data_IF_428649783575
#
_entry.id   IF_428649783575
#
_cell.length_a   1.000
_cell.length_b   1.000
_cell.length_c   1.000
_cell.angle_alpha   90.00
_cell.angle_beta   90.00
_cell.angle_gamma   90.00
#
_symmetry.space_group_name_H-M   'P 1'
#
loop_
_entity.id
_entity.type
_entity.pdbx_description
1 polymer ?
#
# COMPACT_ATOMS: atom_id res chain seq x y z
N UNK A 1 71.59 -9.96 -42.14
CA UNK A 1 70.53 -10.95 -40.74
C UNK A 1 68.77 -10.31 -41.79
N UNK A 2 68.78 -11.23 -42.28
CA UNK A 2 67.38 -11.25 -42.80
C UNK A 2 66.19 -12.29 -42.00
N UNK A 3 65.48 -11.79 -40.67
CA UNK A 3 65.17 -13.05 -40.12
C UNK A 3 63.70 -13.58 -40.54
N UNK A 4 63.93 -14.97 -41.34
CA UNK A 4 62.98 -15.50 -41.85
C UNK A 4 61.68 -15.85 -40.91
N UNK A 5 60.48 -14.86 -41.21
CA UNK A 5 59.14 -15.06 -41.17
C UNK A 5 58.73 -15.67 -42.24
N UNK A 6 59.33 -17.26 -42.27
CA UNK A 6 58.43 -18.50 -42.67
C UNK A 6 57.24 -18.56 -41.80
N UNK A 7 55.73 -18.29 -42.05
CA UNK A 7 54.92 -18.01 -41.73
C UNK A 7 54.32 -19.61 -42.24
N UNK A 8 54.56 -20.80 -40.50
CA UNK A 8 54.35 -22.21 -41.31
C UNK A 8 52.69 -22.26 -41.27
N UNK A 9 52.73 -22.98 -42.91
CA UNK A 9 51.13 -22.82 -43.26
C UNK A 9 50.84 -23.98 -42.54
N UNK A 10 51.10 -24.95 -41.99
CA UNK A 10 50.96 -26.22 -40.94
C UNK A 10 50.23 -25.12 -39.83
N UNK A 11 50.91 -24.25 -39.18
CA UNK A 11 50.60 -23.55 -38.02
C UNK A 11 48.89 -22.77 -38.37
N UNK A 12 49.06 -22.23 -39.22
CA UNK A 12 48.15 -21.61 -39.47
C UNK A 12 46.69 -21.92 -39.85
N UNK A 13 46.71 -23.36 -40.70
CA UNK A 13 45.78 -24.31 -40.98
C UNK A 13 45.43 -25.21 -39.58
N UNK A 14 46.55 -25.40 -39.11
CA UNK A 14 46.00 -25.75 -37.53
C UNK A 14 44.93 -24.90 -36.23
N UNK A 15 45.55 -23.69 -36.72
CA UNK A 15 45.05 -22.50 -35.37
C UNK A 15 43.57 -21.96 -36.15
N UNK A 16 43.30 -21.86 -37.76
CA UNK A 16 42.56 -21.95 -37.97
C UNK A 16 41.23 -23.06 -38.04
N UNK A 17 41.91 -24.51 -38.05
CA UNK A 17 40.74 -25.52 -37.53
C UNK A 17 40.50 -25.44 -36.27
N UNK A 18 41.63 -24.85 -35.37
CA UNK A 18 41.20 -24.80 -33.71
C UNK A 18 39.59 -23.52 -33.46
N UNK A 19 40.18 -22.70 -34.36
CA UNK A 19 39.15 -21.95 -34.12
C UNK A 19 37.80 -21.62 -34.54
N UNK A 20 37.50 -22.76 -36.02
CA UNK A 20 36.40 -23.50 -37.01
C UNK A 20 35.56 -24.18 -35.66
N UNK A 21 36.67 -25.17 -35.06
CA UNK A 21 36.02 -26.21 -33.95
C UNK A 21 35.32 -25.20 -33.08
N UNK A 22 35.83 -24.36 -32.54
CA UNK A 22 35.69 -23.95 -30.95
C UNK A 22 34.77 -23.09 -31.60
N UNK A 23 34.54 -21.89 -32.65
CA UNK A 23 32.87 -21.24 -33.57
C UNK A 23 32.22 -22.21 -33.57
N UNK A 24 32.36 -23.71 -34.04
CA UNK A 24 30.87 -24.93 -34.18
C UNK A 24 30.82 -24.86 -32.88
N UNK A 25 31.65 -25.10 -31.94
CA UNK A 25 31.09 -25.41 -30.44
C UNK A 25 30.15 -24.22 -30.04
N UNK A 26 30.79 -23.19 -30.16
CA UNK A 26 30.28 -21.66 -29.41
C UNK A 26 28.92 -20.93 -29.98
N UNK A 27 28.92 -21.09 -31.52
CA UNK A 27 27.55 -20.28 -32.11
C UNK A 27 26.32 -20.88 -32.13
N UNK A 28 26.32 -22.13 -31.81
CA UNK A 28 25.03 -23.32 -31.39
C UNK A 28 24.70 -22.88 -30.08
N UNK A 29 25.60 -22.67 -29.30
CA UNK A 29 25.45 -22.14 -27.69
C UNK A 29 24.76 -20.85 -27.20
N UNK A 30 25.35 -20.00 -28.10
CA UNK A 30 25.03 -18.53 -28.44
C UNK A 30 23.64 -18.35 -28.75
N UNK A 31 23.01 -19.15 -29.80
CA UNK A 31 21.95 -19.21 -30.50
C UNK A 31 21.11 -19.42 -29.49
N UNK A 32 21.08 -20.71 -29.23
CA UNK A 32 20.11 -21.56 -28.13
C UNK A 32 19.87 -20.78 -26.85
N UNK A 33 21.37 -19.88 -25.96
CA UNK A 33 21.20 -19.20 -25.08
C UNK A 33 20.22 -17.85 -25.48
N UNK A 34 20.39 -16.99 -26.84
CA UNK A 34 19.58 -16.37 -27.75
C UNK A 34 17.82 -16.70 -27.54
N UNK A 35 17.59 -17.71 -28.25
CA UNK A 35 16.49 -18.26 -27.84
C UNK A 35 15.83 -18.19 -26.49
N UNK A 36 16.66 -19.02 -25.30
CA UNK A 36 16.29 -19.15 -24.05
C UNK A 36 15.90 -17.60 -23.61
N UNK A 37 16.76 -16.74 -23.64
CA UNK A 37 16.63 -15.05 -23.42
C UNK A 37 15.20 -15.07 -23.88
N UNK A 38 14.58 -14.56 -25.50
CA UNK A 38 13.88 -14.37 -26.35
C UNK A 38 12.16 -15.07 -25.19
N UNK A 39 12.50 -16.53 -25.21
CA UNK A 39 11.33 -17.04 -24.64
C UNK A 39 11.22 -16.62 -22.70
N UNK A 40 12.35 -16.17 -22.52
CA UNK A 40 12.26 -15.51 -20.96
C UNK A 40 11.64 -13.81 -21.14
N UNK A 41 12.23 -12.86 -22.20
CA UNK A 41 11.70 -11.54 -22.27
C UNK A 41 9.93 -11.93 -22.76
N UNK A 42 9.47 -12.91 -23.51
CA UNK A 42 8.58 -13.04 -24.12
C UNK A 42 7.15 -13.51 -22.42
N UNK A 43 7.66 -14.12 -21.53
CA UNK A 43 7.48 -14.72 -21.24
C UNK A 43 7.23 -13.16 -19.89
N UNK A 44 8.30 -12.38 -19.75
CA UNK A 44 8.19 -11.31 -19.10
C UNK A 44 7.39 -9.98 -19.03
N UNK A 45 7.20 -10.22 -20.54
CA UNK A 45 6.74 -9.07 -21.54
C UNK A 45 5.04 -9.62 -21.00
N UNK A 46 4.62 -10.64 -21.65
CA UNK A 46 3.47 -11.41 -20.84
C UNK A 46 2.76 -11.22 -19.62
N UNK A 47 3.74 -11.33 -18.24
CA UNK A 47 3.55 -11.07 -17.03
C UNK A 47 3.39 -9.14 -17.10
N UNK A 48 3.93 -8.45 -17.26
CA UNK A 48 4.02 -6.90 -17.36
C UNK A 48 2.50 -6.68 -18.30
N UNK A 49 2.05 -7.00 -19.62
CA UNK A 49 0.91 -6.63 -19.98
C UNK A 49 -0.26 -7.39 -19.18
N UNK A 50 -0.20 -8.97 -18.43
CA UNK A 50 -1.21 -8.80 -17.57
C UNK A 50 -1.11 -7.89 -16.18
N UNK A 51 -0.10 -7.60 -15.75
CA UNK A 51 -0.54 -6.55 -14.49
C UNK A 51 -1.06 -5.25 -15.40
N UNK A 52 -0.57 -4.93 -16.03
CA UNK A 52 -1.06 -2.68 -16.84
C UNK A 52 -2.44 -3.13 -17.90
N UNK A 53 -2.98 -3.89 -17.97
CA UNK A 53 -4.28 -4.42 -18.37
C UNK A 53 -4.88 -4.20 -18.13
N UNK A 54 -5.49 -3.51 -19.36
CA UNK A 54 -7.28 -2.78 -19.43
C UNK A 54 -8.00 -3.32 -17.67
N UNK A 55 -8.65 -4.58 -17.63
CA UNK A 55 -8.83 -5.49 -16.45
C UNK A 55 -8.21 -4.97 -15.46
N UNK A 56 -7.12 -4.89 -14.83
CA UNK A 56 -6.20 -4.76 -13.66
C UNK A 56 -6.36 -2.98 -13.79
N UNK A 57 -6.18 -2.46 -14.63
CA UNK A 57 -6.62 -0.94 -14.62
C UNK A 57 -8.40 -0.55 -14.14
N UNK A 58 -8.47 -1.41 -14.60
CA UNK A 58 -10.41 -1.11 -14.11
C UNK A 58 -10.63 -1.37 -13.06
N UNK A 59 -9.82 -2.37 -12.93
CA UNK A 59 -10.17 -3.42 -10.99
C UNK A 59 -9.07 -2.20 -10.03
N UNK A 60 -8.35 -1.48 -10.38
CA UNK A 60 -7.78 -0.31 -9.40
C UNK A 60 -8.96 1.01 -9.25
N UNK A 61 -9.48 0.97 -10.45
CA UNK A 61 -10.15 2.46 -10.46
C UNK A 61 -11.58 2.49 -9.71
N UNK A 62 -11.97 1.05 -9.51
CA UNK A 62 -13.16 0.59 -9.01
C UNK A 62 -12.81 0.69 -6.82
N UNK A 63 -11.64 -0.04 -7.19
CA UNK A 63 -11.47 -0.11 -5.52
C UNK A 63 -10.72 1.68 -5.01
N UNK A 64 -10.34 2.47 -5.74
CA UNK A 64 -9.90 3.70 -5.86
C UNK A 64 -11.55 4.84 -5.73
N UNK A 65 -12.52 4.23 -6.28
CA UNK A 65 -13.53 5.19 -5.99
C UNK A 65 -14.31 4.46 -4.90
N UNK A 66 -14.49 3.37 -4.48
CA UNK A 66 -14.36 2.46 -3.41
C UNK A 66 -13.91 3.39 -2.07
N UNK A 67 -12.48 3.93 -2.05
CA UNK A 67 -11.79 4.00 -0.95
C UNK A 67 -12.11 6.06 -0.96
N UNK A 68 -13.01 6.29 -2.32
CA UNK A 68 -13.40 7.48 -2.58
C UNK A 68 -14.76 8.05 -1.48
N UNK A 69 -15.54 6.54 -1.66
CA UNK A 69 -17.23 6.54 -0.88
C UNK A 69 -16.98 6.58 0.28
N UNK A 70 -15.77 5.14 1.13
CA UNK A 70 -15.51 5.08 2.23
C UNK A 70 -15.26 7.10 3.04
N UNK A 71 -14.46 7.63 2.40
CA UNK A 71 -13.97 8.87 2.71
C UNK A 71 -14.88 9.85 2.84
N UNK A 72 -16.10 9.79 2.50
CA UNK A 72 -17.45 10.32 2.44
C UNK A 72 -17.86 9.74 3.40
N UNK A 73 -18.36 8.78 3.58
CA UNK A 73 -18.82 8.22 4.90
C UNK A 73 -18.34 9.05 5.54
N UNK A 74 -16.87 8.17 5.95
CA UNK A 74 -16.41 8.80 6.87
C UNK A 74 -16.86 9.91 7.52
N UNK A 75 -16.33 11.25 6.43
CA UNK A 75 -16.69 12.76 6.98
C UNK A 75 -18.03 13.16 7.26
N UNK A 76 -18.87 12.08 6.81
CA UNK A 76 -20.50 12.39 7.16
C UNK A 76 -20.06 11.68 8.63
N UNK A 77 -19.78 11.04 9.35
CA UNK A 77 -19.65 10.47 10.40
C UNK A 77 -19.17 11.00 11.52
N UNK A 78 -17.86 11.92 11.38
CA UNK A 78 -16.89 12.88 11.75
C UNK A 78 -18.09 14.17 12.16
N UNK A 79 -19.04 14.52 11.17
CA UNK A 79 -19.90 15.38 11.47
C UNK A 79 -21.00 14.88 12.23
N UNK A 80 -21.62 14.01 12.09
CA UNK A 80 -22.59 13.32 13.06
C UNK A 80 -22.18 12.89 14.46
N UNK A 81 -21.14 12.97 14.76
CA UNK A 81 -20.25 13.00 15.85
C UNK A 81 -19.89 14.10 16.42
N UNK A 82 -19.49 15.43 15.54
CA UNK A 82 -19.31 16.36 16.05
C UNK A 82 -20.84 17.30 16.55
N UNK A 83 -21.88 17.02 16.55
CA UNK A 83 -23.12 17.23 16.64
C UNK A 83 -23.63 16.35 17.49
N UNK A 84 -22.87 15.11 17.96
CA UNK A 84 -22.88 14.41 18.96
C UNK A 84 -22.64 15.02 20.36
N UNK A 85 -21.53 15.24 20.00
CA UNK A 85 -21.02 15.77 21.28
C UNK A 85 -21.15 17.61 21.52
N UNK A 86 -21.92 18.58 20.55
CA UNK A 86 -22.56 19.47 21.09
C UNK A 86 -23.53 19.17 22.08
N UNK A 87 -24.42 18.34 21.35
CA UNK A 87 -25.51 17.88 22.04
C UNK A 87 -25.34 17.55 23.86
N UNK A 88 -24.57 16.64 23.95
CA UNK A 88 -23.75 15.98 25.21
C UNK A 88 -23.37 17.63 26.24
N UNK A 89 -22.84 18.11 25.43
CA UNK A 89 -22.31 19.35 26.28
C UNK A 89 -23.50 20.61 26.53
N UNK A 90 -24.37 20.04 25.72
CA UNK A 90 -25.80 21.29 26.08
C UNK A 90 -26.67 20.52 27.31
N UNK A 91 -26.57 19.15 27.28
CA UNK A 91 -26.98 18.02 28.13
C UNK A 91 -26.48 18.68 29.47
N UNK A 92 -24.93 18.25 29.46
CA UNK A 92 -24.13 18.83 30.56
C UNK A 92 -24.45 20.46 31.08
N UNK A 93 -24.55 21.18 30.94
CA UNK A 93 -25.04 22.65 30.81
C UNK A 93 -26.39 22.65 31.43
N UNK A 94 -27.60 21.75 31.24
CA UNK A 94 -28.36 21.98 31.82
C UNK A 94 -28.51 20.86 33.30
N UNK A 95 -27.77 19.65 33.01
CA UNK A 95 -27.60 18.91 34.79
C UNK A 95 -26.65 20.02 35.02
N UNK A 96 -25.67 20.50 35.05
CA UNK A 96 -25.08 22.00 36.21
C UNK A 96 -25.69 22.71 36.41
N UNK A 97 -27.21 23.36 35.59
CA UNK A 97 -28.17 24.58 36.21
C UNK A 97 -28.85 23.65 37.37
N UNK A 98 -29.14 22.82 36.83
CA UNK A 98 -30.31 21.52 38.19
C UNK A 98 -29.45 21.54 39.45
N UNK A 99 -28.07 21.14 39.45
CA UNK A 99 -26.81 20.85 40.41
C UNK A 99 -27.10 22.39 41.06
N UNK A 100 -27.12 23.60 40.33
CA UNK A 100 -27.22 24.79 41.59
C UNK A 100 -28.30 24.63 41.92
N UNK A 101 -29.39 24.41 41.48
CA UNK A 101 -30.69 24.59 42.14
C UNK A 101 -31.36 23.51 42.94
N UNK A 102 -30.42 22.44 43.10
CA UNK A 102 -31.10 21.25 43.89
C UNK A 102 -30.06 21.24 45.36
N UNK A 103 -30.92 20.75 46.24
CA UNK A 103 -30.27 20.45 47.90
C UNK A 103 -29.94 18.85 47.79
N UNK A 104 -29.07 18.49 48.38
CA UNK A 104 -29.02 16.73 49.27
C UNK A 104 -28.53 15.85 47.84
N UNK A 105 -28.59 14.95 48.15
CA UNK A 105 -28.06 13.44 47.00
C UNK A 105 -28.59 13.71 46.01
N UNK A 106 -29.87 14.22 45.10
CA UNK A 106 -29.89 14.81 43.92
C UNK A 106 -28.73 15.20 43.31
N UNK A 107 -27.86 16.19 43.73
CA UNK A 107 -26.70 16.96 43.11
C UNK A 107 -26.05 15.80 42.90
N UNK A 108 -25.97 14.59 43.92
CA UNK A 108 -24.38 14.50 43.67
C UNK A 108 -24.89 13.06 42.37
N UNK A 109 -25.67 12.93 42.19
CA UNK A 109 -26.45 11.72 41.16
C UNK A 109 -26.21 12.85 39.71
N UNK A 110 -26.74 14.12 39.90
CA UNK A 110 -26.13 14.56 38.66
C UNK A 110 -24.95 15.04 38.62
N UNK A 111 -24.10 15.24 39.01
CA UNK A 111 -22.67 15.43 39.00
C UNK A 111 -22.56 14.33 38.47
N UNK A 112 -22.61 13.03 39.19
CA UNK A 112 -22.00 12.03 38.30
C UNK A 112 -22.26 11.50 36.85
N UNK A 113 -23.72 11.77 36.71
CA UNK A 113 -24.13 11.82 35.21
C UNK A 113 -23.36 12.93 34.45
N UNK A 114 -23.31 14.11 34.69
CA UNK A 114 -22.70 15.17 33.83
C UNK A 114 -20.80 14.62 34.16
N UNK A 115 -20.27 13.93 34.76
CA UNK A 115 -18.89 13.14 34.72
C UNK A 115 -18.97 12.02 33.72
N UNK A 116 -19.71 11.22 33.41
CA UNK A 116 -19.76 10.36 32.69
C UNK A 116 -20.39 10.97 31.06
N UNK A 117 -21.23 11.76 30.86
CA UNK A 117 -21.47 12.44 29.96
C UNK A 117 -19.99 13.53 29.48
N UNK A 118 -19.18 13.74 30.49
CA UNK A 118 -17.92 14.48 29.82
C UNK A 118 -17.01 13.49 29.27
N UNK A 119 -16.73 12.13 29.93
CA UNK A 119 -16.18 10.95 29.40
C UNK A 119 -16.65 10.60 27.85
N UNK A 120 -17.90 10.75 27.70
CA UNK A 120 -18.37 10.50 26.32
C UNK A 120 -18.17 11.70 25.67
N UNK A 121 -17.92 12.87 25.62
CA UNK A 121 -17.53 14.19 25.01
C UNK A 121 -16.64 13.91 23.99
N UNK A 122 -15.44 13.57 25.85
CA UNK A 122 -13.90 13.21 25.02
C UNK A 122 -13.30 12.13 24.24
N UNK A 123 -14.61 11.24 24.04
CA UNK A 123 -14.41 9.79 23.25
C UNK A 123 -14.74 10.36 22.59
N UNK A 124 -15.63 10.98 21.84
CA UNK A 124 -16.24 11.49 20.40
C UNK A 124 -15.46 12.07 20.16
N UNK A 125 -14.66 12.95 20.65
CA UNK A 125 -13.82 14.03 19.72
C UNK A 125 -12.27 13.56 19.70
N UNK A 126 -11.79 12.09 20.39
CA UNK A 126 -10.56 11.47 20.05
C UNK A 126 -11.24 10.73 18.47
N UNK A 127 -12.50 10.11 18.51
CA UNK A 127 -12.89 9.30 17.16
C UNK A 127 -12.74 10.23 16.13
N UNK A 128 -13.55 11.41 16.60
CA UNK A 128 -13.71 12.38 15.27
C UNK A 128 -12.46 12.82 14.94
N UNK A 129 -11.02 12.96 15.60
CA UNK A 129 -9.78 13.28 15.10
C UNK A 129 -9.30 11.81 14.13
N UNK A 130 -9.29 10.52 14.88
CA UNK A 130 -8.99 9.30 14.24
C UNK A 130 -9.90 9.59 12.59
N UNK A 131 -11.11 9.53 12.63
CA UNK A 131 -11.86 10.12 11.45
C UNK A 131 -11.35 11.04 10.34
N UNK A 132 -11.14 11.88 11.04
CA UNK A 132 -10.38 12.66 10.33
C UNK A 132 -8.90 12.43 9.46
N UNK A 133 -8.10 11.56 10.42
CA UNK A 133 -6.50 11.62 10.00
C UNK A 133 -7.12 9.85 9.03
N UNK A 134 -7.85 9.44 8.92
CA UNK A 134 -8.02 8.55 7.95
C UNK A 134 -8.87 8.67 7.05
N UNK A 135 -9.55 9.92 6.85
CA UNK A 135 -10.55 10.36 5.62
C UNK A 135 -9.23 10.83 4.96
N UNK A 136 -8.03 11.97 5.34
CA UNK A 136 -7.11 12.39 4.68
C UNK A 136 -6.05 11.74 4.34
N UNK A 137 -5.97 9.93 5.04
CA UNK A 137 -4.68 9.00 4.16
C UNK A 137 -5.73 8.49 3.46
N UNK A 138 -6.74 8.11 2.92
CA UNK A 138 -7.60 7.67 2.00
C UNK A 138 -7.56 8.54 1.13
N UNK A 139 -7.91 9.65 1.09
CA UNK A 139 -7.38 10.64 0.01
C UNK A 139 -6.31 10.93 -0.62
N UNK A 140 -5.20 11.09 0.37
CA UNK A 140 -3.83 11.09 0.01
C UNK A 140 -3.48 9.25 -0.63
N UNK A 141 -4.14 8.39 -0.13
CA UNK A 141 -3.79 7.15 -1.29
C UNK A 141 -4.47 7.07 -2.83
N UNK A 142 -5.58 7.75 -2.92
CA UNK A 142 -6.70 7.95 -3.75
C UNK A 142 -5.61 8.83 -4.97
N UNK A 143 -4.93 9.72 -4.08
CA UNK A 143 -3.99 10.63 -5.15
C UNK A 143 -3.22 10.09 -5.41
N UNK A 144 -2.36 9.74 -4.77
CA UNK A 144 -0.83 9.03 -4.80
C UNK A 144 -1.14 7.92 -5.86
N UNK A 145 -1.90 7.01 -5.84
CA UNK A 145 -2.37 6.06 -6.69
C UNK A 145 -2.76 7.06 -8.14
N UNK A 146 -3.37 7.80 -8.68
CA UNK A 146 -3.71 7.94 -9.85
C UNK A 146 -2.44 9.15 -10.61
N UNK A 147 -1.65 9.60 -9.28
CA UNK A 147 -0.68 10.20 -10.04
C UNK A 147 0.52 9.28 -10.63
N UNK A 148 0.58 8.01 -9.65
CA UNK A 148 1.42 6.95 -10.43
C UNK A 148 1.16 5.48 -9.38
N UNK A 149 0.06 4.73 -10.43
CA UNK A 149 -0.55 3.90 -10.85
C UNK A 149 0.95 2.73 -10.49
N UNK A 150 2.18 2.78 -10.83
CA UNK A 150 2.93 2.23 -10.68
C UNK A 150 3.92 1.88 -9.06
N UNK A 151 3.37 2.90 -8.05
CA UNK A 151 3.31 2.85 -6.80
C UNK A 151 2.82 1.94 -6.11
N UNK A 152 1.90 1.09 -6.58
CA UNK A 152 1.27 0.19 -6.05
C UNK A 152 1.97 -1.45 -5.89
N UNK A 153 3.10 -1.35 -7.20
CA UNK A 153 4.12 -2.29 -7.42
C UNK A 153 5.21 -2.53 -6.66
N UNK A 154 5.70 -0.97 -5.50
CA UNK A 154 5.88 -0.87 -4.95
C UNK A 154 5.99 -0.65 -3.65
N UNK A 155 4.39 -0.43 -3.06
CA UNK A 155 3.95 -0.96 -1.92
C UNK A 155 4.48 -2.09 -1.20
N UNK A 156 5.22 -2.17 -0.03
CA UNK A 156 5.14 -3.29 0.33
C UNK A 156 3.93 -3.84 0.88
N UNK A 157 3.49 -4.75 0.67
CA UNK A 157 2.20 -6.11 0.63
C UNK A 157 2.59 -6.27 2.18
N UNK A 158 3.00 -6.04 3.03
CA UNK A 158 2.88 -6.27 4.48
C UNK A 158 3.12 -8.10 4.57
N UNK A 159 4.94 -8.29 4.70
CA UNK A 159 5.02 -9.01 5.24
C UNK A 159 4.93 -9.74 7.08
N UNK A 160 4.41 -8.75 7.37
CA UNK A 160 3.83 -8.43 8.94
C UNK A 160 2.56 -8.77 9.05
N UNK A 161 2.39 -10.06 8.61
CA UNK A 161 0.96 -10.75 9.44
C UNK A 161 2.07 -12.02 10.42
N UNK A 162 2.43 -11.56 10.92
CA UNK A 162 3.27 -11.75 12.16
C UNK A 162 2.33 -11.76 13.52
N UNK A 163 1.20 -12.00 14.05
CA UNK A 163 -0.30 -11.63 14.86
C UNK A 163 0.60 -12.06 16.45
N UNK A 164 1.41 -11.51 17.26
CA UNK A 164 1.95 -11.75 18.58
C UNK A 164 0.13 -12.21 19.37
N UNK A 165 0.04 -13.60 19.38
CA UNK A 165 -1.68 -14.00 19.86
C UNK A 165 -1.40 -15.27 20.07
N UNK A 166 -0.90 -15.87 20.25
CA UNK A 166 -1.41 -17.80 20.39
C UNK A 166 -0.23 -17.96 21.65
N UNK A 167 -1.63 -17.48 22.87
CA UNK A 167 -1.01 -18.06 24.18
C UNK A 167 -0.96 -19.36 24.03
N UNK A 168 -0.30 -20.63 24.37
CA UNK A 168 -0.51 -21.62 24.65
C UNK A 168 -1.29 -21.70 26.28
N UNK A 169 -2.59 -22.22 25.83
CA UNK A 169 -3.24 -23.26 26.93
C UNK A 169 -3.48 -25.04 26.56
#
# INVERSE_FOLDING_TARGET
VALDHQIDLGQITGAVAAVAAEADGRVPAILAALEGFSAELNTTLGTVQAMVSEENAGRVNRTLAHVETAAAGFATIGTDLADAASQVDALIGRIDALVRTSEGDVSEGLRDAAYVLRSVAQSIDTINNDIEGTTRNMNEFSRQIRQDPGALFDMPWRQEAGYPGGGTR
#
